data_IF_535551007163
#
_entry.id   IF_535551007163
#
_cell.length_a   1.000
_cell.length_b   1.000
_cell.length_c   1.000
_cell.angle_alpha   90.00
_cell.angle_beta   90.00
_cell.angle_gamma   90.00
#
_symmetry.space_group_name_H-M   'P 1'
#
loop_
_entity.id
_entity.type
_entity.pdbx_description
1 polymer ?
#
# COMPACT_ATOMS: atom_id res chain seq x y z
N UNK A 1 -17.68 -4.42 -6.27
CA UNK A 1 -17.02 -4.84 -7.25
C UNK A 1 -16.90 -3.74 -8.16
N UNK A 2 -16.34 -3.46 -8.73
CA UNK A 2 -15.62 -2.67 -10.19
C UNK A 2 -14.92 -3.53 -11.15
N UNK A 3 -15.89 -3.00 -12.49
CA UNK A 3 -15.54 -4.42 -13.94
C UNK A 3 -15.55 -3.54 -14.89
N UNK A 4 -14.43 -3.76 -15.24
CA UNK A 4 -13.60 -2.85 -16.16
C UNK A 4 -13.44 -3.92 -17.49
N UNK A 5 -14.00 -3.49 -18.78
CA UNK A 5 -13.57 -4.28 -20.14
C UNK A 5 -13.59 -2.91 -20.94
N UNK A 6 -12.42 -2.62 -21.54
CA UNK A 6 -12.33 -1.27 -21.79
C UNK A 6 -10.77 -1.51 -23.23
N UNK A 7 -10.80 -0.85 -23.88
CA UNK A 7 -10.24 -0.26 -24.60
C UNK A 7 -10.44 1.38 -25.06
N UNK A 8 -8.64 2.00 -24.42
CA UNK A 8 -8.64 3.37 -24.93
C UNK A 8 -7.21 3.86 -25.65
N UNK A 9 -7.34 4.37 -26.84
CA UNK A 9 -5.95 4.49 -27.79
C UNK A 9 -5.88 6.07 -27.23
N UNK A 10 -4.83 6.46 -26.60
CA UNK A 10 -3.87 7.96 -26.15
C UNK A 10 -2.82 7.92 -27.04
N UNK A 11 -2.69 8.91 -28.04
CA UNK A 11 -1.51 8.92 -28.92
C UNK A 11 -0.97 7.63 -29.60
N UNK A 12 0.03 7.45 -29.66
CA UNK A 12 0.45 6.29 -29.78
C UNK A 12 0.74 4.76 -28.78
N UNK A 13 -0.01 5.52 -27.46
CA UNK A 13 -0.65 4.10 -26.13
C UNK A 13 -1.44 3.63 -26.95
N UNK A 14 -2.19 2.36 -26.56
CA UNK A 14 -3.19 1.83 -26.68
C UNK A 14 -3.55 1.29 -24.74
N UNK A 15 -4.54 1.42 -24.10
CA UNK A 15 -5.13 1.15 -22.36
C UNK A 15 -5.56 0.08 -23.47
N UNK A 16 -5.60 -1.14 -22.85
CA UNK A 16 -6.93 -2.37 -22.52
C UNK A 16 -6.58 -3.00 -21.27
N UNK A 17 -7.59 -3.28 -20.80
CA UNK A 17 -7.97 -3.70 -19.40
C UNK A 17 -9.01 -4.53 -19.44
N UNK A 18 -9.11 -5.48 -18.43
CA UNK A 18 -10.35 -6.69 -18.55
C UNK A 18 -9.73 -6.92 -16.66
N UNK A 19 -10.75 -6.54 -16.18
CA UNK A 19 -10.67 -6.10 -14.81
C UNK A 19 -11.25 -6.31 -14.32
N UNK A 20 -11.60 -7.55 -13.14
CA UNK A 20 -12.96 -7.52 -11.98
C UNK A 20 -12.45 -7.19 -10.47
N UNK A 21 -12.58 -6.12 -10.12
CA UNK A 21 -11.83 -5.25 -8.71
C UNK A 21 -12.65 -5.65 -7.75
N UNK A 22 -12.56 -5.58 -6.73
CA UNK A 22 -12.83 -6.34 -5.53
C UNK A 22 -12.93 -5.22 -4.37
N UNK A 23 -13.18 -5.58 -2.42
CA UNK A 23 -12.86 -5.13 -1.63
C UNK A 23 -11.63 -4.47 -1.26
N UNK A 24 -10.52 -3.85 -0.55
CA UNK A 24 -9.98 -3.32 -0.55
C UNK A 24 -8.96 -2.61 -1.28
N UNK A 25 -7.92 -2.49 -1.02
CA UNK A 25 -6.91 -1.63 -1.95
C UNK A 25 -6.24 -2.87 -2.89
N UNK A 26 -6.70 -2.00 -4.41
CA UNK A 26 -5.86 -2.73 -5.35
C UNK A 26 -5.19 -1.73 -5.62
N UNK A 27 -3.53 -2.01 -5.66
CA UNK A 27 -2.54 -1.10 -6.28
C UNK A 27 -2.25 -1.03 -8.24
N UNK A 28 -2.33 -0.06 -8.99
CA UNK A 28 -1.81 0.21 -9.93
C UNK A 28 -0.77 0.37 -10.05
N UNK A 29 0.14 -0.34 -10.51
CA UNK A 29 2.05 -0.92 -9.65
C UNK A 29 2.74 -0.93 -11.49
N UNK A 30 3.40 -0.46 -11.78
CA UNK A 30 4.21 -0.20 -13.49
C UNK A 30 5.26 0.80 -13.59
N UNK A 31 5.51 1.12 -14.65
CA UNK A 31 6.64 1.91 -14.88
C UNK A 31 5.79 3.45 -15.54
N UNK A 32 6.42 5.07 -15.46
CA UNK A 32 5.92 5.74 -15.57
C UNK A 32 5.22 5.66 -17.33
N UNK A 33 4.24 6.26 -17.70
CA UNK A 33 3.39 6.07 -18.77
C UNK A 33 2.91 4.99 -19.36
N UNK A 34 2.86 3.64 -18.03
CA UNK A 34 2.12 2.55 -18.36
C UNK A 34 0.65 2.81 -18.87
N UNK A 35 0.21 3.62 -18.41
CA UNK A 35 -1.49 3.59 -18.74
C UNK A 35 -1.96 3.88 -17.12
N UNK A 36 -2.02 3.83 -16.14
CA UNK A 36 -2.04 3.49 -14.93
C UNK A 36 -3.38 5.12 -14.51
N UNK A 37 -2.60 6.02 -14.89
CA UNK A 37 -3.51 7.36 -14.78
C UNK A 37 -4.26 7.17 -15.50
N UNK A 38 -4.22 7.00 -16.82
CA UNK A 38 -5.33 6.95 -17.82
C UNK A 38 -6.19 6.01 -17.39
N UNK A 39 -6.13 4.75 -16.64
CA UNK A 39 -7.24 3.96 -16.45
C UNK A 39 -7.82 4.50 -15.24
N UNK A 40 -6.91 5.07 -14.45
CA UNK A 40 -7.97 5.70 -13.14
C UNK A 40 -8.66 6.80 -13.49
N UNK A 41 -8.46 7.49 -14.48
CA UNK A 41 -9.09 8.87 -15.54
C UNK A 41 -10.81 8.13 -16.01
N UNK A 42 -10.25 7.18 -16.60
CA UNK A 42 -11.51 6.08 -17.06
C UNK A 42 -12.40 6.09 -16.24
N UNK A 43 -11.74 5.10 -14.45
CA UNK A 43 -12.96 4.72 -14.01
C UNK A 43 -13.61 6.34 -13.40
N UNK A 44 -12.90 7.50 -13.14
CA UNK A 44 -13.15 8.25 -12.86
C UNK A 44 -14.29 9.35 -13.47
N UNK A 45 -14.33 9.06 -14.61
CA UNK A 45 -14.75 9.25 -15.74
C UNK A 45 -14.48 10.99 -16.22
N UNK A 46 -13.10 11.17 -16.09
CA UNK A 46 -12.34 12.30 -16.58
C UNK A 46 -12.38 12.26 -18.07
N UNK A 47 -12.23 10.08 -18.29
CA UNK A 47 -11.85 10.33 -19.62
C UNK A 47 -13.32 9.04 -20.20
N UNK A 48 -13.43 9.21 -21.17
CA UNK A 48 -14.34 8.40 -22.09
C UNK A 48 -13.70 7.09 -22.81
N UNK A 49 -13.58 6.47 -22.50
CA UNK A 49 -12.92 5.11 -23.32
C UNK A 49 -13.60 4.71 -24.59
N UNK A 50 -12.52 4.54 -25.36
CA UNK A 50 -12.91 4.33 -27.18
C UNK A 50 -14.30 3.09 -26.97
N UNK A 51 -14.01 1.97 -26.27
CA UNK A 51 -14.53 0.99 -26.61
C UNK A 51 -15.14 0.22 -24.94
N UNK A 52 -15.34 -0.57 -24.86
CA UNK A 52 -15.84 -1.40 -24.04
C UNK A 52 -17.05 -0.90 -22.74
N UNK A 53 -16.82 -1.24 -21.25
CA UNK A 53 -18.24 -1.02 -20.49
C UNK A 53 -16.77 -0.84 -19.25
N UNK A 54 -17.18 0.00 -18.40
CA UNK A 54 -16.99 -0.04 -17.15
C UNK A 54 -18.15 0.44 -16.01
N UNK A 55 -18.33 -0.72 -15.02
CA UNK A 55 -19.57 -1.11 -14.26
C UNK A 55 -19.01 -1.23 -12.66
N UNK A 56 -20.01 -0.19 -11.90
CA UNK A 56 -19.60 -0.67 -10.52
C UNK A 56 -20.95 -0.87 -9.73
N UNK A 57 -20.75 -2.11 -9.22
CA UNK A 57 -21.52 -2.57 -7.94
C UNK A 57 -22.85 -3.06 -9.39
N UNK A 58 -23.09 -3.55 -10.33
CA UNK A 58 -24.08 -3.64 -11.78
C UNK A 58 -24.52 -2.09 -11.71
N UNK A 59 -23.81 -1.06 -11.61
CA UNK A 59 -24.02 0.10 -12.52
C UNK A 59 -23.24 0.10 -13.40
N UNK A 60 -23.80 0.47 -14.40
CA UNK A 60 -22.78 1.26 -15.41
C UNK A 60 -22.67 2.37 -15.98
N UNK A 61 -21.38 2.70 -15.56
CA UNK A 61 -20.86 4.09 -15.60
C UNK A 61 -20.70 4.62 -17.18
N UNK A 62 -19.81 3.58 -17.62
CA UNK A 62 -20.05 4.23 -19.01
C UNK A 62 -19.91 3.03 -19.86
N UNK A 63 -20.41 2.84 -21.29
CA UNK A 63 -20.39 2.27 -22.65
C UNK A 63 -20.75 2.65 -23.54
N UNK A 64 -21.36 1.81 -24.53
CA UNK A 64 -21.28 2.64 -26.06
C UNK A 64 -22.56 4.05 -26.02
N UNK A 65 -23.24 3.49 -25.06
CA UNK A 65 -24.52 4.16 -25.24
C UNK A 65 -24.65 5.33 -23.78
N UNK A 66 -23.81 5.22 -22.90
CA UNK A 66 -23.87 5.78 -21.00
C UNK A 66 -22.36 6.37 -21.02
N UNK A 67 -22.38 7.50 -20.59
CA UNK A 67 -21.03 8.00 -20.00
C UNK A 67 -21.79 9.23 -18.71
N UNK A 68 -21.81 8.36 -17.44
CA UNK A 68 -21.89 8.95 -15.91
C UNK A 68 -20.85 9.99 -15.28
N UNK A 69 -21.54 11.62 -15.88
CA UNK A 69 -20.03 11.53 -15.77
C UNK A 69 -19.36 11.96 -13.99
N UNK A 70 -18.35 12.11 -13.95
CA UNK A 70 -17.72 12.14 -12.26
C UNK A 70 -18.43 12.30 -11.21
N UNK A 71 -19.05 13.42 -10.99
CA UNK A 71 -19.93 14.21 -10.01
C UNK A 71 -21.15 13.21 -9.53
N UNK A 72 -21.55 12.50 -10.49
CA UNK A 72 -22.45 11.45 -10.44
C UNK A 72 -21.92 10.10 -10.11
N UNK A 73 -20.37 9.85 -10.26
CA UNK A 73 -20.01 8.24 -9.68
C UNK A 73 -19.56 8.02 -8.44
N UNK A 74 -19.93 9.06 -7.58
CA UNK A 74 -19.78 9.02 -6.23
C UNK A 74 -18.42 8.43 -5.74
N UNK A 75 -17.42 9.22 -6.49
CA UNK A 75 -16.04 8.67 -6.38
C UNK A 75 -15.53 9.85 -5.29
N UNK A 76 -14.56 9.05 -4.32
CA UNK A 76 -13.65 10.15 -3.66
C UNK A 76 -12.16 10.31 -4.78
N UNK A 77 -12.01 11.72 -5.46
CA UNK A 77 -10.39 11.55 -5.59
C UNK A 77 -9.40 11.81 -4.77
N UNK A 78 -8.17 11.46 -4.39
CA UNK A 78 -7.12 11.54 -3.93
C UNK A 78 -6.30 12.17 -5.09
N UNK A 79 -6.00 13.37 -5.49
CA UNK A 79 -4.80 13.29 -6.41
C UNK A 79 -2.85 13.38 -5.84
N UNK A 80 -2.68 13.30 -6.38
CA UNK A 80 -0.83 13.42 -6.28
C UNK A 80 -0.65 14.82 -5.69
N UNK A 81 -1.14 16.00 -5.81
CA UNK A 81 -1.38 16.92 -5.18
C UNK A 81 -1.97 16.95 -4.78
N UNK A 82 -2.83 17.58 -2.98
CA UNK A 82 -3.30 17.65 -2.14
C UNK A 82 -5.03 18.22 -2.91
N UNK A 83 -4.62 19.56 -3.60
CA UNK A 83 -5.87 20.03 -4.36
C UNK A 83 -6.46 20.47 -3.08
N UNK A 84 -6.18 20.92 -2.06
CA UNK A 84 -6.92 22.06 -1.14
C UNK A 84 -7.95 23.22 -1.84
N UNK A 85 -9.06 23.48 -1.15
CA UNK A 85 -9.77 24.97 -1.51
C UNK A 85 -8.62 26.18 -1.03
N UNK A 86 -7.81 26.86 -1.16
CA UNK A 86 -6.68 27.41 -0.38
C UNK A 86 -7.99 28.94 0.71
N UNK A 87 -9.15 29.33 -0.46
CA UNK A 87 -10.22 30.06 0.05
C UNK A 87 -10.90 29.63 1.68
N UNK A 88 -10.51 28.59 1.64
CA UNK A 88 -11.87 27.57 2.35
C UNK A 88 -10.89 27.04 3.82
N UNK A 89 -11.07 27.27 5.13
CA UNK A 89 -10.79 26.53 6.12
C UNK A 89 -10.77 24.99 5.67
N UNK A 90 -10.10 24.28 6.83
CA UNK A 90 -10.09 22.69 7.17
C UNK A 90 -11.17 22.32 7.09
N UNK A 91 -11.97 22.67 7.77
CA UNK A 91 -13.29 22.21 8.09
C UNK A 91 -14.33 22.57 6.96
N UNK A 92 -14.44 23.54 6.57
CA UNK A 92 -14.72 23.61 4.91
C UNK A 92 -14.78 23.05 3.83
N UNK A 93 -13.17 22.73 3.86
CA UNK A 93 -12.54 21.83 2.81
C UNK A 93 -13.15 20.47 3.18
N UNK A 94 -13.35 19.43 4.32
CA UNK A 94 -13.65 18.18 4.69
C UNK A 94 -15.00 18.57 4.26
N UNK A 95 -16.01 18.93 5.00
CA UNK A 95 -17.31 19.53 4.63
C UNK A 95 -17.75 19.27 2.84
N UNK A 96 -16.96 19.85 2.59
CA UNK A 96 -17.46 20.26 0.99
C UNK A 96 -18.13 19.42 0.44
N UNK A 97 -17.72 18.24 0.22
CA UNK A 97 -18.50 17.18 -0.36
C UNK A 97 -19.69 16.48 -0.05
N UNK A 98 -19.94 16.65 1.35
CA UNK A 98 -20.82 16.26 2.15
C UNK A 98 -22.13 17.11 1.35
N UNK A 99 -22.17 18.95 1.11
CA UNK A 99 -22.93 19.38 0.83
C UNK A 99 -23.85 18.75 -0.57
N UNK A 100 -23.29 17.97 -1.38
CA UNK A 100 -23.50 17.56 -2.29
C UNK A 100 -24.49 16.60 -1.91
N UNK A 101 -24.21 15.63 -1.35
CA UNK A 101 -25.09 14.31 -0.83
C UNK A 101 -26.32 14.94 0.07
N UNK A 102 -27.54 14.23 -0.60
CA UNK A 102 -28.63 13.65 0.37
C UNK A 102 -28.19 13.66 1.85
N UNK A 103 -29.01 14.30 2.73
CA UNK A 103 -28.61 13.85 4.05
C UNK A 103 -28.82 11.84 4.75
N UNK A 104 -29.08 11.52 4.24
CA UNK A 104 -29.90 9.89 4.10
C UNK A 104 -28.65 9.12 3.39
N UNK A 105 -28.01 9.75 2.55
CA UNK A 105 -26.22 9.29 1.93
C UNK A 105 -24.88 9.42 2.58
N UNK A 106 -25.02 10.52 3.78
CA UNK A 106 -24.32 11.17 4.74
C UNK A 106 -23.48 10.22 5.63
N UNK A 107 -22.85 8.87 5.75
CA UNK A 107 -22.54 8.18 6.65
C UNK A 107 -21.21 8.25 7.43
N UNK A 108 -20.65 9.54 6.91
CA UNK A 108 -19.31 10.19 7.40
C UNK A 108 -19.21 10.89 8.80
N UNK A 109 -18.70 10.77 9.95
CA UNK A 109 -19.37 11.06 10.69
C UNK A 109 -17.32 12.52 10.86
N UNK A 110 -17.81 13.82 11.11
CA UNK A 110 -16.66 14.90 11.01
C UNK A 110 -15.53 14.16 12.25
N UNK A 111 -16.03 14.14 13.35
CA UNK A 111 -15.40 13.75 14.28
C UNK A 111 -14.60 12.65 14.32
N UNK A 112 -14.54 11.38 14.09
CA UNK A 112 -14.47 10.40 13.52
C UNK A 112 -13.45 10.55 12.52
N UNK A 113 -13.71 10.94 11.43
CA UNK A 113 -12.37 11.02 10.33
C UNK A 113 -11.67 12.21 10.48
N UNK A 114 -11.59 13.03 11.28
CA UNK A 114 -10.64 14.18 11.73
C UNK A 114 -9.76 13.76 13.27
N UNK A 115 -10.46 12.73 13.96
CA UNK A 115 -9.93 12.11 14.75
C UNK A 115 -8.80 11.25 14.30
N UNK A 116 -9.60 10.13 13.60
CA UNK A 116 -8.75 9.18 12.85
C UNK A 116 -7.20 9.49 12.16
N UNK A 117 -7.24 10.62 11.26
CA UNK A 117 -6.27 11.32 10.44
C UNK A 117 -5.54 12.77 11.23
N UNK A 118 -5.58 12.59 12.89
CA UNK A 118 -5.08 13.26 13.35
C UNK A 118 -5.24 15.01 13.19
N UNK A 119 -6.57 15.20 12.78
CA UNK A 119 -6.36 16.51 11.84
C UNK A 119 -7.24 17.67 12.61
N UNK A 120 -7.82 16.97 13.97
CA UNK A 120 -8.97 17.82 14.80
C UNK A 120 -8.86 19.32 15.45
N UNK A 121 -7.18 19.37 15.38
CA UNK A 121 -6.66 20.80 16.00
C UNK A 121 -5.87 21.73 14.53
N UNK A 122 -6.38 21.42 13.79
CA UNK A 122 -6.58 21.57 12.18
C UNK A 122 -7.64 22.12 11.68
N UNK A 123 -9.14 22.44 12.17
CA UNK A 123 -9.90 22.26 11.61
C UNK A 123 -10.33 23.95 11.16
N UNK A 124 -9.83 24.91 12.20
CA UNK A 124 -9.60 26.49 11.84
C UNK A 124 -8.78 27.13 11.04
N UNK A 125 -7.69 26.29 10.53
CA UNK A 125 -6.67 26.59 9.92
C UNK A 125 -6.90 26.97 8.23
N UNK A 126 -6.83 27.44 7.41
CA UNK A 126 -6.45 27.61 6.08
C UNK A 126 -5.27 26.45 5.42
N UNK A 127 -5.42 25.98 4.14
CA UNK A 127 -4.70 25.35 3.49
C UNK A 127 -2.83 25.96 3.45
N UNK A 128 -3.08 27.29 3.14
CA UNK A 128 -1.50 27.82 3.70
C UNK A 128 -0.41 27.63 4.93
N UNK A 129 -1.24 27.79 5.95
CA UNK A 129 -0.26 27.40 7.23
C UNK A 129 -0.44 25.89 7.54
N UNK A 130 -0.16 24.71 6.40
CA UNK A 130 -0.21 23.42 6.49
C UNK A 130 0.49 22.89 5.71
N UNK A 131 1.74 21.83 6.83
CA UNK A 131 2.90 21.33 6.20
C UNK A 131 2.13 20.34 4.97
N UNK A 132 2.85 19.86 4.34
CA UNK A 132 2.68 19.06 3.09
C UNK A 132 1.69 17.27 3.29
N UNK A 133 2.22 16.99 4.91
CA UNK A 133 1.81 15.70 5.35
C UNK A 133 0.22 15.98 5.78
N UNK A 134 0.28 17.29 6.66
CA UNK A 134 -1.28 17.89 6.85
C UNK A 134 -2.26 18.03 5.71
N UNK A 135 -1.61 19.03 4.74
CA UNK A 135 -2.52 18.98 3.86
C UNK A 135 -2.81 17.55 2.99
N UNK A 136 -2.12 16.47 3.03
CA UNK A 136 -2.26 15.04 2.54
C UNK A 136 -3.42 14.61 3.66
N UNK A 137 -3.19 14.34 4.78
CA UNK A 137 -4.14 14.38 5.53
C UNK A 137 -5.42 14.67 5.06
N UNK A 138 -5.61 16.28 5.00
CA UNK A 138 -6.65 16.81 5.04
C UNK A 138 -7.27 16.46 3.59
N UNK A 139 -6.74 16.16 2.54
CA UNK A 139 -7.09 16.19 0.93
C UNK A 139 -7.88 14.31 1.55
N UNK A 140 -7.45 13.03 2.06
CA UNK A 140 -7.94 12.23 2.44
C UNK A 140 -9.01 12.48 3.42
N UNK A 141 -9.39 13.30 4.46
CA UNK A 141 -10.71 13.56 4.76
C UNK A 141 -11.58 13.98 4.20
N UNK A 142 -11.29 14.92 2.90
CA UNK A 142 -12.15 15.67 2.47
C UNK A 142 -12.82 14.59 1.53
N UNK A 143 -12.16 13.45 0.73
CA UNK A 143 -12.64 12.57 0.10
C UNK A 143 -13.54 11.63 0.96
N UNK A 144 -13.30 11.15 2.36
CA UNK A 144 -14.00 10.15 2.90
C UNK A 144 -15.09 11.00 3.15
N UNK A 145 -15.36 11.88 3.84
CA UNK A 145 -16.35 13.18 3.79
C UNK A 145 -17.43 13.14 2.98
N UNK A 146 -16.71 13.20 1.48
CA UNK A 146 -17.90 12.74 0.51
C UNK A 146 -18.97 11.44 0.54
N UNK A 147 -18.57 10.41 1.42
CA UNK A 147 -19.19 9.41 1.59
C UNK A 147 -19.10 8.47 0.56
N UNK A 148 -17.96 8.30 -0.21
CA UNK A 148 -17.46 7.93 -1.54
C UNK A 148 -18.04 6.15 -1.52
N UNK A 149 -18.30 5.60 -2.71
CA UNK A 149 -18.60 4.66 -2.77
C UNK A 149 -17.59 3.45 -3.53
N UNK A 150 -16.38 4.51 -3.82
CA UNK A 150 -14.79 4.06 -4.31
C UNK A 150 -13.93 5.21 -4.06
N UNK A 151 -12.46 5.05 -3.18
CA UNK A 151 -11.76 6.12 -3.47
C UNK A 151 -10.46 5.53 -4.78
N UNK A 152 -10.35 6.60 -5.25
CA UNK A 152 -9.46 6.73 -6.44
C UNK A 152 -8.35 7.56 -5.40
N UNK A 153 -6.81 7.07 -5.53
CA UNK A 153 -5.62 7.64 -5.06
C UNK A 153 -4.39 7.52 -6.07
N UNK A 154 -4.46 8.78 -6.45
CA UNK A 154 -3.36 8.87 -7.72
C UNK A 154 -2.33 9.85 -7.33
N UNK A 155 -0.89 8.31 -6.95
CA UNK A 155 0.14 8.76 -6.74
C UNK A 155 -0.12 9.89 -5.23
N UNK A 156 -0.71 9.55 -3.95
CA UNK A 156 -1.23 10.37 -3.17
C UNK A 156 0.27 10.60 -2.35
N UNK A 157 1.58 10.09 -2.03
CA UNK A 157 2.72 10.18 -1.39
C UNK A 157 3.58 10.53 -2.34
N UNK A 158 3.18 10.91 -3.62
CA UNK A 158 4.63 10.84 -4.44
C UNK A 158 5.98 12.32 -4.32
N UNK A 159 4.64 13.21 -4.15
CA UNK A 159 5.36 14.65 -3.30
C UNK A 159 6.08 14.85 -2.36
N UNK A 160 6.16 13.71 -1.39
CA UNK A 160 7.31 13.66 0.21
C UNK A 160 7.78 12.87 0.40
N UNK A 161 8.70 12.92 1.00
CA UNK A 161 9.94 12.34 1.66
C UNK A 161 9.35 11.21 2.52
N UNK A 162 10.51 10.79 2.82
CA UNK A 162 10.45 8.80 3.26
C UNK A 162 9.79 9.05 4.69
N UNK A 163 10.34 10.32 5.49
CA UNK A 163 9.76 10.73 6.88
C UNK A 163 7.87 10.95 6.41
N UNK A 164 8.18 11.49 5.82
CA UNK A 164 6.40 11.88 5.74
C UNK A 164 5.79 11.37 5.01
N UNK A 165 6.18 9.83 4.62
CA UNK A 165 5.41 8.60 4.20
C UNK A 165 5.25 8.09 5.14
N UNK A 166 6.58 7.56 5.76
CA UNK A 166 5.88 6.74 6.91
C UNK A 166 5.31 7.39 7.99
N UNK A 167 4.59 8.24 8.04
CA UNK A 167 3.62 9.50 8.85
C UNK A 167 2.68 8.70 8.43
N UNK A 168 2.59 9.28 6.78
CA UNK A 168 0.61 9.18 6.30
C UNK A 168 0.58 7.40 5.98
N UNK A 169 1.30 6.47 5.75
CA UNK A 169 0.88 5.44 5.56
C UNK A 169 0.14 5.00 6.57
N UNK A 170 0.11 4.81 7.51
CA UNK A 170 -0.80 4.73 8.47
C UNK A 170 -1.82 4.80 8.61
N UNK A 171 -2.55 6.19 8.13
CA UNK A 171 -3.78 6.34 8.00
C UNK A 171 -3.99 5.94 6.66
N UNK A 172 -4.05 5.37 5.47
CA UNK A 172 -4.07 4.69 4.68
C UNK A 172 -4.38 3.16 4.61
N UNK A 173 -3.53 2.60 5.65
CA UNK A 173 -3.94 1.43 6.56
C UNK A 173 -5.01 1.01 6.83
N UNK A 174 -5.37 2.38 7.71
CA UNK A 174 -6.51 2.34 8.54
C UNK A 174 -7.72 3.03 7.90
N UNK A 175 -7.82 3.31 7.10
CA UNK A 175 -8.38 4.09 5.69
C UNK A 175 -9.25 2.74 4.87
N UNK A 176 -8.14 1.76 4.57
CA UNK A 176 -8.05 0.44 4.53
C UNK A 176 -9.05 -0.53 5.41
N UNK A 177 -8.85 -0.81 5.87
CA UNK A 177 -8.99 -1.57 7.20
C UNK A 177 -10.31 -1.10 7.71
N UNK A 178 -10.90 0.36 8.59
CA UNK A 178 -12.44 0.25 9.16
C UNK A 178 -13.24 1.06 8.08
N UNK A 179 -12.88 1.54 7.10
CA UNK A 179 -13.88 2.06 6.43
C UNK A 179 -14.30 0.84 5.02
N UNK A 180 -14.46 0.33 4.63
CA UNK A 180 -14.77 -0.66 3.74
C UNK A 180 -15.16 -0.55 2.32
N UNK A 181 -14.21 1.10 1.99
CA UNK A 181 -14.59 1.55 0.63
C UNK A 181 -13.62 0.82 -0.11
N UNK A 182 -13.47 0.25 -1.44
CA UNK A 182 -12.98 -0.19 -2.10
C UNK A 182 -12.12 1.09 -2.51
N UNK A 183 -10.57 0.60 -2.68
CA UNK A 183 -9.78 1.87 -3.17
C UNK A 183 -9.08 1.50 -4.42
N UNK A 184 -8.34 1.81 -5.22
CA UNK A 184 -7.45 1.91 -6.20
C UNK A 184 -6.42 3.01 -6.36
N UNK A 185 -5.62 2.47 -6.06
CA UNK A 185 -4.12 2.73 -4.54
C UNK A 185 -2.93 3.03 -6.67
N UNK A 186 -2.48 4.07 -7.22
CA UNK A 186 -1.38 4.40 -8.21
C UNK A 186 -0.02 4.44 -7.62
N UNK A 187 0.47 3.33 -7.74
CA UNK A 187 2.01 3.74 -6.76
C UNK A 187 2.97 3.28 -7.88
N UNK A 188 4.39 3.99 -8.15
CA UNK A 188 5.73 3.52 -8.46
C UNK A 188 6.41 2.80 -7.34
N UNK A 189 6.02 3.06 -5.90
CA UNK A 189 6.92 2.55 -4.94
C UNK A 189 6.39 1.34 -4.74
N UNK A 190 7.49 0.15 -4.89
CA UNK A 190 7.28 -1.45 -4.12
C UNK A 190 6.55 -1.29 -2.66
N UNK A 191 7.10 -0.76 -1.96
CA UNK A 191 7.18 -0.50 -0.60
C UNK A 191 5.48 -0.41 -0.41
N UNK A 192 5.41 1.05 -0.84
CA UNK A 192 3.96 1.45 -0.67
C UNK A 192 3.21 0.54 -1.21
N UNK A 193 3.48 -0.09 -2.22
CA UNK A 193 2.03 -1.41 -3.10
C UNK A 193 2.47 -2.70 -2.26
N UNK A 194 3.76 -3.36 -1.21
CA UNK A 194 3.97 -4.14 -0.60
C UNK A 194 2.96 -4.41 0.88
N UNK A 195 3.11 -3.06 1.22
CA UNK A 195 2.72 -3.07 2.67
C UNK A 195 1.18 -2.20 2.46
N UNK A 196 0.45 -2.01 0.73
CA UNK A 196 -1.17 -1.33 1.38
C UNK A 196 -2.09 -2.19 0.65
N UNK A 197 -1.47 -2.56 -0.22
CA UNK A 197 -2.13 -3.60 -1.57
C UNK A 197 -2.66 -4.59 -1.47
N UNK A 198 -3.99 -5.36 -1.15
CA UNK A 198 -4.70 -6.58 -1.15
C UNK A 198 -4.30 -7.10 -3.15
N UNK A 199 -4.62 -6.38 -3.61
CA UNK A 199 -4.51 -6.80 -5.48
C UNK A 199 -3.44 -5.78 -5.79
N UNK A 200 -3.15 -6.60 -6.82
CA UNK A 200 -1.77 -5.39 -7.73
C UNK A 200 -2.53 -5.68 -9.14
N UNK A 201 -2.46 -4.77 -9.66
CA UNK A 201 -2.92 -4.53 -11.63
C UNK A 201 -1.68 -4.21 -11.89
N UNK A 202 -0.78 -4.85 -12.75
CA UNK A 202 0.47 -4.48 -13.77
C UNK A 202 0.47 -4.43 -14.83
N UNK A 203 0.82 -3.23 -15.35
CA UNK A 203 0.69 -2.91 -16.67
C UNK A 203 2.05 -3.25 -17.65
N UNK A 204 1.30 -4.03 -18.85
CA UNK A 204 2.95 -4.72 -19.42
C UNK A 204 2.37 -3.68 -21.27
N UNK A 205 3.22 -3.04 -21.96
CA UNK A 205 2.47 -2.80 -23.02
C UNK A 205 0.99 -1.87 -22.88
N UNK A 206 0.77 -1.53 -22.28
CA UNK A 206 -0.67 -0.80 -22.15
C UNK A 206 -1.72 -1.81 -21.79
N UNK A 207 -1.58 -3.00 -21.41
CA UNK A 207 -2.02 -4.23 -21.10
C UNK A 207 -2.07 -4.35 -19.32
N UNK A 208 -3.45 -3.90 -19.27
CA UNK A 208 -3.81 -4.61 -17.50
C UNK A 208 -4.09 -5.15 -17.10
N UNK A 209 -3.19 -6.24 -16.17
CA UNK A 209 -3.07 -7.57 -16.01
C UNK A 209 -3.14 -7.78 -14.14
N UNK A 210 -4.97 -8.10 -13.64
CA UNK A 210 -4.62 -8.40 -11.96
C UNK A 210 -3.59 -9.33 -12.09
N UNK A 211 -2.75 -9.27 -10.98
CA UNK A 211 -2.58 -10.19 -10.36
C UNK A 211 -2.61 -10.68 -9.09
N UNK A 212 -3.26 -11.82 -9.01
CA UNK A 212 -3.87 -11.75 -7.08
C UNK A 212 -3.89 -11.34 -5.86
N UNK A 213 -2.13 -11.82 -5.69
CA UNK A 213 -1.57 -11.85 -4.32
C UNK A 213 -0.39 -10.68 -4.57
N UNK A 214 -0.34 -9.74 -3.91
CA UNK A 214 0.93 -8.63 -3.94
C UNK A 214 2.25 -9.04 -4.12
N UNK A 215 2.84 -10.56 -3.71
CA UNK A 215 3.98 -10.81 -3.55
C UNK A 215 4.11 -11.44 -4.89
N UNK A 216 3.09 -12.07 -5.67
CA UNK A 216 3.50 -12.50 -6.61
C UNK A 216 3.37 -11.93 -8.07
N UNK A 217 2.51 -10.61 -7.66
CA UNK A 217 2.71 -9.47 -8.78
C UNK A 217 4.21 -8.48 -8.32
N UNK A 218 5.01 -7.86 -6.61
CA UNK A 218 6.16 -7.84 -6.56
C UNK A 218 7.12 -8.70 -7.16
N UNK A 219 7.04 -9.99 -6.85
CA UNK A 219 7.89 -10.93 -7.37
C UNK A 219 7.88 -10.87 -8.93
N UNK A 220 7.12 -10.75 -9.55
CA UNK A 220 6.59 -10.46 -11.11
C UNK A 220 7.73 -9.58 -11.29
N UNK A 221 7.53 -8.40 -11.04
CA UNK A 221 7.46 -6.87 -11.32
C UNK A 221 9.34 -6.91 -11.32
N UNK A 222 9.52 -7.04 -9.93
CA UNK A 222 11.19 -7.00 -9.73
C UNK A 222 11.55 -7.95 -11.26
N UNK A 223 11.24 -9.45 -11.21
CA UNK A 223 12.12 -10.22 -12.25
C UNK A 223 11.49 -9.31 -13.91
N UNK A 224 10.71 -8.67 -13.74
CA UNK A 224 10.13 -8.40 -15.35
C UNK A 224 11.60 -7.21 -15.15
N UNK A 225 11.85 -6.01 -14.15
CA UNK A 225 12.41 -4.77 -14.30
C UNK A 225 14.08 -5.16 -13.93
N UNK A 226 14.34 -6.37 -13.92
CA UNK A 226 15.46 -6.54 -13.27
C UNK A 226 16.07 -6.01 -12.08
N UNK A 227 15.02 -5.40 -11.11
CA UNK A 227 15.37 -4.58 -9.99
C UNK A 227 15.30 -6.00 -8.74
N UNK A 228 15.65 -5.21 -7.33
CA UNK A 228 15.88 -6.10 -6.18
C UNK A 228 14.31 -6.19 -5.52
N UNK A 229 14.23 -7.66 -4.67
CA UNK A 229 13.28 -7.26 -4.35
C UNK A 229 12.78 -6.53 -3.22
N UNK A 230 12.00 -5.76 -2.92
CA UNK A 230 11.94 -4.71 -2.10
C UNK A 230 11.86 -5.20 -0.85
N UNK A 231 11.65 -5.74 -0.34
CA UNK A 231 11.19 -6.76 1.05
C UNK A 231 10.75 -8.16 0.43
N UNK A 232 10.75 -8.71 2.16
CA UNK A 232 10.38 -9.77 2.30
C UNK A 232 8.78 -10.17 2.89
N UNK A 233 7.99 -11.28 2.19
CA UNK A 233 6.81 -11.31 2.92
C UNK A 233 6.69 -12.95 3.87
N UNK A 234 6.69 -12.81 5.02
CA UNK A 234 6.47 -13.68 5.76
C UNK A 234 4.89 -13.72 6.50
N UNK A 235 4.90 -15.07 6.31
CA UNK A 235 3.41 -15.57 6.73
C UNK A 235 4.11 -16.05 8.47
N UNK A 236 2.78 -15.64 9.12
CA UNK A 236 2.35 -16.10 10.64
C UNK A 236 1.32 -16.12 10.89
N UNK A 237 0.91 -17.05 12.00
CA UNK A 237 -0.09 -17.33 13.02
C UNK A 237 0.42 -16.17 14.36
N UNK A 238 -0.94 -15.44 14.43
CA UNK A 238 -0.80 -14.87 15.73
C UNK A 238 -1.34 -16.02 16.48
N UNK A 239 -0.21 -15.86 17.69
CA UNK A 239 -0.10 -17.25 18.79
C UNK A 239 -0.93 -16.48 20.22
N UNK A 240 -0.05 -14.92 20.59
CA UNK A 240 -0.59 -14.18 21.44
C UNK A 240 -0.48 -12.89 21.77
N UNK A 241 -0.97 -12.28 22.52
CA UNK A 241 -0.60 -10.51 22.86
C UNK A 241 -0.20 -10.09 24.03
N UNK A 242 0.64 -9.53 24.00
CA UNK A 242 1.48 -8.88 25.31
C UNK A 242 0.65 -7.40 25.50
N UNK A 243 -0.42 -7.60 26.40
CA UNK A 243 -1.06 -6.03 26.68
C UNK A 243 -0.28 -5.20 27.23
N UNK A 244 0.65 -5.77 28.27
CA UNK A 244 1.70 -4.88 29.28
C UNK A 244 2.70 -4.03 28.40
N UNK A 245 3.06 -4.41 27.26
CA UNK A 245 4.27 -4.09 26.20
C UNK A 245 3.77 -3.59 25.06
N UNK A 246 2.28 -3.92 24.87
CA UNK A 246 2.02 -3.28 23.13
C UNK A 246 2.02 -4.09 22.30
N UNK A 247 2.89 -5.46 22.63
CA UNK A 247 3.26 -6.25 21.84
C UNK A 247 2.42 -7.87 20.78
N UNK A 248 2.42 -7.89 19.90
CA UNK A 248 1.57 -9.34 19.31
C UNK A 248 2.40 -10.26 18.62
N UNK A 249 2.69 -11.83 19.44
CA UNK A 249 3.36 -12.91 19.29
C UNK A 249 2.93 -13.29 17.92
N UNK A 250 3.91 -13.64 17.22
CA UNK A 250 3.28 -14.42 15.71
C UNK A 250 4.21 -15.79 15.36
N UNK A 251 3.16 -16.71 14.63
CA UNK A 251 4.73 -17.90 14.67
C UNK A 251 4.59 -18.16 13.17
N UNK A 252 6.02 -18.03 12.51
CA UNK A 252 6.16 -18.13 11.36
C UNK A 252 6.72 -19.86 11.06
N UNK A 253 7.17 -19.90 9.54
CA UNK A 253 7.80 -20.88 9.62
C UNK A 253 9.67 -21.20 9.93
N UNK A 254 10.09 -19.42 9.77
CA UNK A 254 11.35 -19.17 9.92
C UNK A 254 11.74 -19.13 11.44
N UNK A 255 10.60 -19.18 12.58
CA UNK A 255 10.55 -18.68 13.77
C UNK A 255 9.36 -17.94 14.44
N UNK A 256 9.47 -17.64 15.28
CA UNK A 256 8.80 -16.75 16.20
C UNK A 256 9.27 -15.15 15.88
N UNK A 257 8.24 -14.28 15.56
CA UNK A 257 8.07 -13.04 15.41
C UNK A 257 7.32 -12.50 15.75
N UNK A 258 7.52 -10.90 16.47
CA UNK A 258 6.84 -10.05 17.63
C UNK A 258 6.31 -8.85 16.33
N UNK A 259 5.19 -8.53 16.31
CA UNK A 259 4.89 -7.51 16.03
C UNK A 259 4.13 -6.15 16.97
N UNK A 260 4.04 -4.81 16.14
CA UNK A 260 3.21 -4.49 17.57
C UNK A 260 1.66 -4.77 17.58
N UNK A 261 1.42 -4.49 18.53
CA UNK A 261 -0.60 -4.69 18.69
C UNK A 261 -0.82 -4.51 17.49
N UNK A 262 -1.96 -5.51 17.79
CA UNK A 262 -3.20 -5.73 16.71
C UNK A 262 -4.69 -6.34 17.33
N UNK A 263 -5.22 -6.00 17.01
CA UNK A 263 -6.96 -6.44 17.29
C UNK A 263 -7.12 -7.52 16.54
N UNK A 264 -6.43 -8.24 15.90
CA UNK A 264 -6.83 -9.49 15.27
C UNK A 264 -6.44 -10.34 16.11
N UNK A 265 -7.61 -11.28 15.91
CA UNK A 265 -7.79 -12.64 17.00
C UNK A 265 -6.90 -13.41 16.70
N UNK A 266 -6.15 -14.24 18.44
CA UNK A 266 -5.16 -15.67 18.03
C UNK A 266 -5.89 -16.67 17.17
N UNK A 267 -5.03 -17.17 16.63
CA UNK A 267 -5.25 -18.12 15.41
C UNK A 267 -5.20 -17.63 14.45
N UNK A 268 -5.32 -16.07 13.79
CA UNK A 268 -5.55 -15.32 12.73
C UNK A 268 -4.18 -15.09 12.06
N UNK A 269 -4.36 -16.15 10.82
CA UNK A 269 -2.79 -15.99 9.46
C UNK A 269 -2.79 -14.82 9.17
N UNK A 270 -1.34 -14.28 9.03
CA UNK A 270 -1.16 -13.13 9.05
C UNK A 270 -0.19 -12.61 7.90
N UNK A 271 0.38 -11.74 7.52
CA UNK A 271 1.40 -12.13 6.40
C UNK A 271 2.36 -10.12 6.81
N UNK A 272 3.28 -10.80 6.99
CA UNK A 272 4.23 -9.67 7.23
C UNK A 272 5.07 -9.22 6.19
N UNK A 273 5.52 -7.67 6.08
CA UNK A 273 6.44 -7.30 4.71
C UNK A 273 7.50 -6.57 5.67
N UNK A 274 8.66 -7.12 5.37
CA UNK A 274 10.17 -6.72 5.99
C UNK A 274 11.00 -6.34 4.83
N UNK A 275 10.86 -4.86 4.91
CA UNK A 275 11.79 -4.27 3.88
C UNK A 275 13.18 -4.92 3.69
N UNK A 276 13.94 -5.32 2.76
CA UNK A 276 15.59 -5.53 2.49
C UNK A 276 16.46 -4.60 3.26
N UNK A 277 15.99 -3.43 3.32
CA UNK A 277 17.07 -2.39 4.05
C UNK A 277 17.04 -2.28 5.45
N UNK A 278 15.85 -2.83 6.00
CA UNK A 278 15.66 -3.21 7.80
C UNK A 278 15.94 -4.21 8.11
N UNK A 279 16.50 -5.21 7.13
CA UNK A 279 17.41 -6.61 7.76
C UNK A 279 18.81 -6.58 7.93
N UNK A 280 19.49 -6.74 9.49
CA UNK A 280 20.00 -6.97 9.33
C UNK A 280 20.85 -8.11 9.73
N UNK A 281 22.36 -8.54 9.11
CA UNK A 281 22.42 -9.86 8.89
C UNK A 281 23.82 -9.46 10.44
N UNK A 282 23.80 -10.80 11.43
CA UNK A 282 24.44 -10.91 12.32
C UNK A 282 25.29 -12.59 11.75
N UNK A 283 26.68 -12.91 12.10
CA UNK A 283 27.49 -13.74 12.62
C UNK A 283 27.38 -14.51 13.78
N UNK A 284 26.72 -13.81 14.81
CA UNK A 284 27.16 -13.91 16.34
C UNK A 284 25.68 -13.56 16.76
N UNK A 285 25.17 -14.06 17.90
CA UNK A 285 23.90 -14.30 19.21
C UNK A 285 24.27 -12.92 19.93
N UNK A 286 24.36 -12.01 18.90
CA UNK A 286 24.46 -10.66 20.67
C UNK A 286 22.96 -10.73 21.42
N UNK A 287 23.61 -9.99 22.66
CA UNK A 287 22.70 -10.04 24.12
C UNK A 287 22.75 -8.38 23.59
N UNK A 288 21.92 -7.33 24.03
CA UNK A 288 21.36 -5.96 24.49
C UNK A 288 21.15 -5.50 23.07
N UNK A 289 20.37 -6.23 21.95
CA UNK A 289 20.22 -5.53 20.50
C UNK A 289 18.41 -5.15 21.30
N UNK A 290 18.18 -4.03 20.51
CA UNK A 290 16.81 -3.61 20.17
C UNK A 290 16.00 -3.77 18.84
N UNK A 291 16.48 -4.84 18.36
CA UNK A 291 15.75 -5.47 17.56
C UNK A 291 14.98 -6.93 18.10
N UNK A 292 13.95 -7.05 18.73
CA UNK A 292 13.58 -7.93 18.93
C UNK A 292 13.50 -9.32 17.86
N UNK A 293 12.75 -9.01 16.92
CA UNK A 293 12.68 -10.02 16.00
C UNK A 293 14.56 -10.67 15.51
N UNK A 294 14.56 -11.84 15.03
CA UNK A 294 15.42 -13.19 15.28
C UNK A 294 15.11 -13.57 14.42
N UNK A 295 15.61 -14.06 13.29
CA UNK A 295 15.24 -15.37 12.50
C UNK A 295 16.78 -16.14 12.45
N UNK A 296 16.76 -17.31 12.75
CA UNK A 296 18.33 -18.05 12.01
C UNK A 296 18.32 -18.36 11.44
N UNK A 297 18.92 -18.66 10.28
CA UNK A 297 19.12 -19.70 8.70
C UNK A 297 20.90 -19.68 8.36
N UNK A 298 21.41 -19.85 7.25
CA UNK A 298 22.43 -20.12 6.05
C UNK A 298 22.23 -19.50 4.80
N UNK A 299 23.27 -18.33 4.82
CA UNK A 299 23.17 -17.89 3.47
C UNK A 299 23.33 -19.28 2.39
N UNK A 300 22.42 -18.70 1.52
CA UNK A 300 22.05 -19.27 0.13
C UNK A 300 22.96 -18.88 -0.97
N UNK A 301 22.52 -17.85 -1.17
CA UNK A 301 23.32 -16.80 -2.19
C UNK A 301 23.75 -15.54 -1.87
N UNK A 302 24.93 -14.87 -3.02
CA UNK A 302 24.99 -13.33 -2.47
C UNK A 302 24.73 -13.00 -4.36
N UNK A 303 23.69 -11.97 -3.97
CA UNK A 303 23.71 -11.37 -5.39
C UNK A 303 24.39 -9.82 -5.70
N UNK A 304 24.09 -9.26 -6.77
CA UNK A 304 24.68 -7.81 -6.95
C UNK A 304 23.55 -6.68 -6.39
N UNK A 305 23.62 -5.76 -5.49
CA UNK A 305 23.09 -4.65 -4.98
C UNK A 305 22.75 -3.74 -5.76
N UNK A 306 22.56 -2.48 -5.39
CA UNK A 306 21.77 -1.22 -6.22
C UNK A 306 23.57 -0.49 -5.43
N UNK A 307 24.27 0.05 -6.74
CA UNK A 307 25.62 0.75 -6.69
C UNK A 307 26.71 -0.11 -5.18
N UNK A 308 26.53 0.50 -4.33
CA UNK A 308 27.38 0.25 -3.41
C UNK A 308 27.08 -1.25 -2.36
N UNK A 309 25.85 -1.69 -2.42
CA UNK A 309 25.13 -3.06 -1.58
C UNK A 309 25.69 -4.15 -2.72
N UNK A 310 25.22 -4.76 -1.42
CA UNK A 310 24.82 -6.74 -2.59
C UNK A 310 23.56 -7.00 -1.76
N UNK A 311 22.98 -8.30 -2.44
CA UNK A 311 22.06 -8.69 -1.51
C UNK A 311 22.35 -10.03 -1.25
N UNK A 312 21.75 -10.62 -0.16
CA UNK A 312 22.42 -11.69 1.13
C UNK A 312 21.10 -12.15 0.95
N UNK A 313 20.64 -13.90 0.24
CA UNK A 313 19.42 -14.21 0.42
C UNK A 313 20.13 -15.92 1.38
N UNK A 314 19.46 -15.74 2.50
CA UNK A 314 19.27 -16.81 3.61
C UNK A 314 17.98 -17.76 3.57
N UNK A 315 18.34 -18.38 3.67
CA UNK A 315 17.41 -19.80 4.45
C UNK A 315 17.04 -19.76 5.55
N UNK A 316 15.90 -19.28 6.27
CA UNK A 316 15.85 -20.13 7.52
C UNK A 316 14.59 -21.11 7.69
N UNK A 317 15.05 -22.23 8.14
CA UNK A 317 14.09 -23.47 7.83
C UNK A 317 13.15 -23.31 7.21
N UNK A 318 13.90 -23.38 5.41
CA UNK A 318 12.72 -23.36 4.23
C UNK A 318 12.21 -22.09 3.89
N UNK A 319 12.08 -21.17 4.97
CA UNK A 319 11.83 -19.48 4.22
C UNK A 319 12.95 -18.97 3.81
N UNK A 320 12.81 -18.75 2.48
CA UNK A 320 13.94 -17.41 1.94
C UNK A 320 13.99 -16.25 2.25
N UNK A 321 14.68 -15.47 3.14
CA UNK A 321 14.57 -13.88 2.76
C UNK A 321 15.89 -13.37 2.58
N UNK A 322 15.61 -12.41 2.10
CA UNK A 322 16.62 -11.18 1.61
C UNK A 322 16.67 -9.87 1.80
N UNK A 323 18.00 -9.56 2.64
CA UNK A 323 19.04 -8.52 2.89
C UNK A 323 19.34 -7.88 2.14
N UNK A 324 19.32 -6.65 2.15
CA UNK A 324 20.71 -5.55 1.34
C UNK A 324 21.43 -5.17 2.35
N UNK A 325 22.83 -5.32 2.47
CA UNK A 325 24.30 -4.87 2.84
C UNK A 325 25.04 -4.27 2.28
N UNK A 326 25.76 -3.23 3.17
CA UNK A 326 26.61 -2.98 2.23
C UNK A 326 28.17 -3.98 1.74
N UNK A 327 28.82 -3.37 0.71
CA UNK A 327 29.75 -4.50 0.44
C UNK A 327 31.23 -4.45 1.94
N UNK A 328 30.96 -3.93 2.19
CA UNK A 328 31.63 -3.47 3.39
C UNK A 328 31.54 -4.45 4.54
N UNK A 329 30.01 -4.73 4.93
CA UNK A 329 29.70 -5.67 6.06
C UNK A 329 30.05 -6.71 5.31
N UNK A 330 29.88 -7.06 3.84
CA UNK A 330 29.82 -8.39 3.42
C UNK A 330 31.22 -8.83 3.51
N UNK A 331 32.17 -8.16 3.27
CA UNK A 331 33.11 -8.60 3.13
C UNK A 331 33.93 -8.84 5.34
N UNK A 332 33.32 -7.71 5.95
CA UNK A 332 33.45 -7.71 7.55
C UNK A 332 33.35 -8.85 8.10
N UNK A 333 31.99 -9.40 7.51
CA UNK A 333 31.65 -10.15 8.42
C UNK A 333 31.75 -12.08 7.64
N UNK A 334 32.50 -12.23 6.40
CA UNK A 334 33.26 -12.83 5.72
C UNK A 334 31.83 -13.53 5.28
N UNK A 335 30.61 -13.15 4.65
CA UNK A 335 29.30 -13.65 4.21
C UNK A 335 29.92 -14.56 3.55
N UNK A 336 29.03 -15.92 3.07
CA UNK A 336 29.40 -16.57 2.33
C UNK A 336 28.30 -17.58 1.93
N UNK A 337 28.12 -18.64 1.18
CA UNK A 337 27.21 -19.62 0.64
C UNK A 337 27.27 -20.76 2.04
N UNK A 338 26.45 -20.88 2.34
CA UNK A 338 26.22 -22.51 3.83
C UNK A 338 26.73 -21.59 4.94
N UNK A 339 27.34 -20.34 4.63
CA UNK A 339 27.50 -19.46 6.11
C UNK A 339 26.14 -19.62 7.48
N UNK A 340 25.99 -19.85 8.91
CA UNK A 340 25.10 -19.84 9.21
C UNK A 340 25.35 -18.40 10.38
N UNK A 341 24.12 -17.76 9.90
CA UNK A 341 23.55 -15.95 10.06
C UNK A 341 22.16 -15.92 11.30
N UNK A 342 22.11 -14.86 11.81
CA UNK A 342 20.89 -14.65 12.49
C UNK A 342 20.97 -13.26 11.30
N UNK A 343 19.56 -12.75 11.01
CA UNK A 343 18.60 -11.93 10.78
C UNK A 343 17.75 -11.21 11.85
N UNK A 344 18.39 -10.00 11.85
CA UNK A 344 17.43 -8.88 13.06
C UNK A 344 16.73 -8.21 12.22
N UNK A 345 15.72 -7.68 12.76
CA UNK A 345 15.07 -6.71 11.80
C UNK A 345 13.61 -6.05 13.32
N UNK A 346 13.43 -4.73 13.72
CA UNK A 346 12.93 -4.25 14.04
C UNK A 346 11.28 -4.48 14.32
N UNK A 347 10.42 -4.56 15.28
CA UNK A 347 9.00 -4.42 15.52
C UNK A 347 8.59 -3.47 15.27
N UNK A 348 9.13 -2.17 15.32
CA UNK A 348 8.53 -0.93 14.74
C UNK A 348 8.88 -0.79 12.81
N UNK A 349 9.55 -1.28 12.25
CA UNK A 349 9.71 -1.73 10.93
C UNK A 349 8.82 -2.56 10.64
N UNK A 350 7.87 -3.68 11.56
CA UNK A 350 6.83 -4.07 10.55
C UNK A 350 5.86 -3.25 10.75
N UNK A 351 5.18 -3.27 9.61
CA UNK A 351 4.13 -3.05 9.72
C UNK A 351 2.63 -3.66 10.22
N UNK A 352 2.25 -3.53 11.67
CA UNK A 352 1.44 -4.51 12.13
C UNK A 352 -0.51 -4.44 11.51
N UNK A 353 -0.38 -3.34 11.02
CA UNK A 353 -1.45 -3.29 10.07
C UNK A 353 -1.68 -3.65 8.42
N UNK A 354 -0.70 -4.36 7.89
CA UNK A 354 -0.21 -4.74 6.83
C UNK A 354 -1.15 -6.43 6.76
N UNK A 355 -1.87 -6.55 7.99
CA UNK A 355 -2.21 -8.53 7.98
C UNK A 355 -3.39 -8.90 7.05
N UNK A 356 -2.85 -9.27 5.85
CA UNK A 356 -4.17 -9.80 5.08
C UNK A 356 -4.28 -11.30 5.46
N UNK A 357 -5.73 -10.73 5.88
CA UNK A 357 -6.83 -11.98 6.35
C UNK A 357 -6.47 -12.93 5.03
N UNK A 358 -5.67 -14.09 4.92
CA UNK A 358 -6.47 -14.83 4.01
C UNK A 358 -7.92 -15.21 3.95
N UNK A 359 -8.47 -14.84 2.47
CA UNK A 359 -9.96 -15.08 2.56
C UNK A 359 -10.32 -16.58 2.43
N UNK A 360 -11.14 -16.68 3.75
CA UNK A 360 -11.78 -17.86 3.59
C UNK A 360 -11.97 -18.64 2.45
N UNK A 361 -10.84 -19.73 2.25
CA UNK A 361 -11.46 -20.48 1.02
C UNK A 361 -13.07 -21.08 0.57
#
# INVERSE_FOLDING_TARGET
MLELAIRHRQGDFTLQADLTLGEGLTALFGASGSGKTTLINAVAGLIRPEEGRIAFNGETWSDASTFLPPHRRRIGYVFQEGRLFPHLTVLQNLRYGERLLPRAERREDLTRISSLLGITDLLARRPSHLSGGEKQRVALGRALMASPKLLLMDEPLSALDAALKAQILPYIERIRDEFGVPILYVSHSVEEVARLANAVVTFDHGKARAVGRPDEALATVARASGDLPAGNFIEAEITAHHEDDGLTEALSQAGPILLRQTHLPTGTRVRVFVPVSDIVIATEAGAGLSALNRLSGQVVEIGEGTGASATVTVDCQGQTLVAEVTRRSLRQLALSPGKPVHLLFKTVSIASEGLFRQAKG
#
